data_IF_572563432070
#
_entry.id   IF_572563432070
#
_cell.length_a   1.000
_cell.length_b   1.000
_cell.length_c   1.000
_cell.angle_alpha   90.00
_cell.angle_beta   90.00
_cell.angle_gamma   90.00
#
_symmetry.space_group_name_H-M   'P 1'
#
loop_
_entity.id
_entity.type
_entity.pdbx_description
1 polymer ?
#
# COMPACT_ATOMS: atom_id res chain seq x y z
N UNK A 1 -15.26 -0.62 1.41
CA UNK A 1 -15.74 1.03 0.92
C UNK A 1 -15.67 0.54 -0.69
N UNK A 2 -16.07 1.49 -1.65
CA UNK A 2 -16.62 0.95 -3.13
C UNK A 2 -15.63 0.92 -3.37
N UNK A 3 -15.39 -0.51 -4.83
CA UNK A 3 -14.77 -1.14 -5.23
C UNK A 3 -13.77 0.30 -5.96
N UNK A 4 -11.99 0.48 -5.75
CA UNK A 4 -11.55 1.20 -6.98
C UNK A 4 -10.89 0.51 -7.89
N UNK A 5 -11.53 0.58 -9.48
CA UNK A 5 -11.26 0.12 -10.59
C UNK A 5 -10.42 1.20 -11.14
N UNK A 6 -9.35 1.29 -11.59
CA UNK A 6 -8.45 2.40 -12.45
C UNK A 6 -7.51 1.70 -13.93
N UNK A 7 -8.48 1.89 -15.11
CA UNK A 7 -7.61 1.23 -16.16
C UNK A 7 -6.90 2.51 -16.78
N UNK A 8 -5.67 2.40 -17.22
CA UNK A 8 -4.51 3.10 -18.00
C UNK A 8 -4.41 4.83 -17.32
N UNK A 9 -4.51 5.77 -17.20
CA UNK A 9 -4.01 6.68 -16.87
C UNK A 9 -5.62 6.89 -15.40
N UNK A 10 -6.66 6.42 -15.24
CA UNK A 10 -7.15 7.19 -14.43
C UNK A 10 -6.64 5.64 -13.12
N UNK A 11 -6.03 4.83 -13.14
CA UNK A 11 -5.18 4.58 -12.14
C UNK A 11 -4.27 5.60 -11.50
N UNK A 12 -3.89 6.66 -11.90
CA UNK A 12 -2.76 7.69 -11.44
C UNK A 12 -3.64 8.14 -10.37
N UNK A 13 -4.82 8.06 -10.42
CA UNK A 13 -6.01 8.96 -9.29
C UNK A 13 -5.83 7.59 -7.86
N UNK A 14 -5.67 7.79 -7.15
CA UNK A 14 -5.75 6.73 -5.86
C UNK A 14 -6.88 6.55 -5.39
N UNK A 15 -7.98 7.08 -5.49
CA UNK A 15 -9.31 6.70 -4.83
C UNK A 15 -9.70 7.61 -6.66
N UNK A 16 -9.73 6.64 -7.49
CA UNK A 16 -11.14 6.88 -8.90
C UNK A 16 -11.89 6.11 -8.61
N UNK A 17 -13.36 6.85 -8.90
CA UNK A 17 -14.53 6.42 -9.32
C UNK A 17 -14.98 6.91 -10.51
N UNK A 18 -15.10 6.07 -11.10
CA UNK A 18 -15.98 5.98 -12.92
C UNK A 18 -17.27 6.98 -12.79
N UNK A 19 -17.38 7.56 -13.70
CA UNK A 19 -18.27 8.33 -13.90
C UNK A 19 -19.12 7.79 -15.67
N UNK A 20 -20.40 8.40 -15.97
CA UNK A 20 -20.60 7.97 -17.05
C UNK A 20 -19.82 8.32 -18.47
N UNK A 21 -19.20 9.70 -18.10
CA UNK A 21 -18.13 10.23 -18.87
C UNK A 21 -16.83 9.73 -18.79
N UNK A 22 -16.42 9.09 -17.99
CA UNK A 22 -15.32 8.61 -17.57
C UNK A 22 -15.03 6.98 -17.71
N UNK A 23 -16.03 6.30 -17.52
CA UNK A 23 -16.01 4.93 -18.22
C UNK A 23 -14.96 4.41 -19.22
N UNK A 24 -13.97 3.41 -18.82
CA UNK A 24 -13.67 3.08 -19.66
C UNK A 24 -13.89 1.53 -20.18
N UNK A 25 -13.83 1.39 -21.24
CA UNK A 25 -14.06 -0.18 -21.52
C UNK A 25 -12.60 -1.07 -21.35
N UNK A 26 -12.36 -1.80 -21.02
CA UNK A 26 -11.15 -2.57 -21.05
C UNK A 26 -11.06 -3.50 -22.16
N UNK A 27 -9.59 -3.04 -22.76
CA UNK A 27 -9.24 -3.49 -23.79
C UNK A 27 -7.82 -4.38 -23.49
N UNK A 28 -7.29 -5.38 -24.05
CA UNK A 28 -6.27 -6.26 -24.12
C UNK A 28 -4.68 -5.61 -23.97
N UNK A 29 -4.90 -4.56 -23.63
CA UNK A 29 -3.61 -3.90 -23.38
C UNK A 29 -3.46 -3.20 -21.96
N UNK A 30 -2.63 -2.65 -21.57
CA UNK A 30 -2.29 -1.41 -20.54
C UNK A 30 -2.14 -2.48 -18.70
N UNK A 31 -2.47 -1.56 -18.20
CA UNK A 31 -2.32 -1.80 -16.96
C UNK A 31 -4.26 -1.87 -16.15
N UNK A 32 -4.55 -2.58 -14.73
CA UNK A 32 -5.60 -2.65 -14.67
C UNK A 32 -5.89 -2.57 -13.07
N UNK A 33 -5.78 -1.14 -12.49
CA UNK A 33 -5.76 -1.66 -10.84
C UNK A 33 -6.67 -1.22 -10.58
N UNK A 34 -7.48 -2.76 -9.35
CA UNK A 34 -8.35 -3.14 -8.78
C UNK A 34 -8.00 -2.61 -6.98
N UNK A 35 -8.76 -2.46 -6.68
CA UNK A 35 -8.93 -2.09 -4.81
C UNK A 35 -9.87 -2.50 -4.01
N UNK A 36 -9.89 -3.36 -3.63
CA UNK A 36 -11.29 -3.66 -3.06
C UNK A 36 -11.31 -4.08 -1.62
N UNK A 37 -12.01 -4.33 -1.26
CA UNK A 37 -12.23 -4.56 0.49
C UNK A 37 -13.54 -5.23 0.46
N UNK A 38 -13.89 -6.41 1.67
CA UNK A 38 -14.91 -6.84 1.88
C UNK A 38 -15.18 -6.29 3.64
N UNK A 39 -16.30 -6.21 4.16
CA UNK A 39 -16.60 -6.38 5.69
C UNK A 39 -16.89 -7.60 6.06
N UNK A 40 -17.12 -8.25 7.03
CA UNK A 40 -17.42 -9.45 7.76
C UNK A 40 -17.92 -8.96 9.25
N UNK A 41 -18.30 -9.66 9.83
CA UNK A 41 -18.39 -9.71 11.31
C UNK A 41 -17.52 -9.80 12.15
N UNK A 42 -16.44 -11.00 11.43
CA UNK A 42 -14.91 -11.21 12.23
C UNK A 42 -13.36 -10.18 11.82
N UNK A 43 -14.09 -9.19 11.10
CA UNK A 43 -13.38 -8.43 10.42
C UNK A 43 -13.10 -7.72 9.17
N UNK A 44 -12.32 -6.97 8.83
CA UNK A 44 -12.14 -6.02 7.52
C UNK A 44 -11.33 -6.18 6.91
N UNK A 45 -11.50 -6.08 5.27
CA UNK A 45 -10.19 -6.56 4.33
C UNK A 45 -9.87 -5.90 3.69
N UNK A 46 -8.70 -5.63 3.13
CA UNK A 46 -7.97 -4.39 2.27
C UNK A 46 -6.96 -5.03 1.30
N UNK A 47 -7.56 -4.97 -0.05
CA UNK A 47 -6.40 -4.96 -1.07
C UNK A 47 -6.47 -4.76 -2.57
N UNK A 48 -5.39 -4.33 -2.92
CA UNK A 48 -5.00 -4.02 -3.96
C UNK A 48 -4.18 -5.04 -4.94
N UNK A 49 -4.22 -5.14 -6.50
CA UNK A 49 -4.04 -5.88 -7.48
C UNK A 49 -3.74 -4.85 -8.92
N UNK A 50 -2.51 -4.94 -9.17
CA UNK A 50 -2.53 -4.12 -10.38
C UNK A 50 -2.05 -5.24 -11.51
N UNK A 51 -3.33 -5.20 -12.49
CA UNK A 51 -3.01 -6.66 -13.61
C UNK A 51 -2.46 -6.02 -14.71
N UNK A 52 -2.12 -7.02 -15.72
CA UNK A 52 -1.57 -6.67 -16.73
C UNK A 52 -2.09 -7.04 -17.84
N UNK A 53 -3.49 -6.56 -18.95
CA UNK A 53 -4.12 -7.06 -19.59
C UNK A 53 -3.54 -7.18 -21.05
N UNK A 54 -2.50 -7.06 -21.68
CA UNK A 54 -1.51 -7.06 -22.60
C UNK A 54 -0.17 -6.90 -22.53
N UNK A 55 0.14 -6.98 -23.46
CA UNK A 55 2.22 -6.85 -23.57
C UNK A 55 2.21 -5.36 -22.96
N UNK A 56 3.45 -4.91 -22.24
CA UNK A 56 3.71 -3.56 -21.09
C UNK A 56 4.89 -3.23 -22.09
N UNK A 57 5.17 -1.73 -21.95
CA UNK A 57 6.49 -1.46 -22.48
C UNK A 57 7.52 -1.64 -21.36
N UNK A 58 8.76 -1.26 -21.43
CA UNK A 58 9.40 -1.50 -20.16
C UNK A 58 9.70 -0.68 -19.27
N UNK A 59 8.97 0.26 -19.45
CA UNK A 59 8.67 1.74 -18.60
C UNK A 59 7.86 0.91 -17.58
N UNK A 60 6.14 0.34 -17.97
CA UNK A 60 5.36 0.00 -16.89
C UNK A 60 6.23 -1.23 -16.48
N UNK A 61 6.87 -2.02 -16.88
CA UNK A 61 7.23 -3.53 -16.26
C UNK A 61 8.31 -2.74 -14.93
N UNK A 62 9.24 -2.15 -15.05
CA UNK A 62 10.42 -1.62 -14.07
C UNK A 62 9.28 -0.86 -12.85
N UNK A 63 8.36 0.30 -13.67
CA UNK A 63 7.21 0.71 -12.29
C UNK A 63 6.84 -0.26 -11.95
N UNK A 64 6.23 -1.32 -12.17
CA UNK A 64 5.91 -3.16 -11.63
C UNK A 64 6.63 -3.36 -10.69
N UNK A 65 7.69 -3.43 -11.36
CA UNK A 65 8.76 -4.01 -10.54
C UNK A 65 9.29 -3.54 -9.42
N UNK A 66 9.36 -2.31 -9.28
CA UNK A 66 9.68 -1.29 -8.22
C UNK A 66 8.92 -1.52 -7.11
N UNK A 67 7.69 -0.99 -7.35
CA UNK A 67 6.27 -1.17 -6.24
C UNK A 67 6.20 -2.94 -5.66
N UNK A 68 6.16 -3.55 -6.53
CA UNK A 68 6.30 -5.29 -6.08
C UNK A 68 7.89 -5.21 -5.08
N UNK A 69 9.14 -5.01 -5.13
CA UNK A 69 9.95 -4.40 -4.72
C UNK A 69 9.63 -3.97 -3.18
N UNK A 70 8.87 -2.98 -3.17
CA UNK A 70 8.89 -1.82 -2.23
C UNK A 70 8.16 -2.61 -1.28
N UNK A 71 6.92 -3.40 -1.87
CA UNK A 71 5.88 -4.32 -1.07
C UNK A 71 6.45 -4.95 -0.53
N UNK A 72 7.64 -6.02 -1.00
CA UNK A 72 8.37 -7.13 -0.75
C UNK A 72 9.07 -6.92 0.65
N UNK A 73 10.05 -5.94 0.38
CA UNK A 73 10.75 -5.25 1.10
C UNK A 73 10.58 -4.65 2.59
N UNK A 74 8.96 -4.34 2.75
CA UNK A 74 8.44 -3.98 3.99
C UNK A 74 7.66 -5.28 4.46
N UNK A 75 7.18 -6.19 3.81
CA UNK A 75 7.06 -7.25 4.61
C UNK A 75 7.69 -8.17 5.12
N UNK A 76 8.89 -8.55 4.54
CA UNK A 76 10.09 -8.92 4.98
C UNK A 76 11.04 -8.07 6.16
N UNK A 77 10.57 -6.90 6.81
CA UNK A 77 11.13 -5.97 7.68
C UNK A 77 11.03 -7.12 8.84
N UNK A 78 12.12 -7.20 10.11
CA UNK A 78 12.54 -7.23 11.34
C UNK A 78 13.26 -6.07 11.84
N UNK A 79 12.16 -5.54 12.98
CA UNK A 79 12.97 -4.43 13.59
C UNK A 79 12.18 -4.99 15.34
N UNK A 80 13.52 -3.76 16.24
CA UNK A 80 13.76 -4.22 17.50
C UNK A 80 12.04 -2.88 18.02
N UNK A 81 11.48 -3.57 19.03
CA UNK A 81 10.80 -3.04 20.06
C UNK A 81 10.69 -1.38 20.16
N UNK A 82 10.11 -0.54 20.04
CA UNK A 82 9.41 0.87 19.92
C UNK A 82 9.62 1.51 18.47
N UNK A 83 10.23 0.52 17.93
CA UNK A 83 9.99 0.95 16.05
C UNK A 83 8.68 1.09 15.77
N UNK A 84 8.71 2.35 15.26
CA UNK A 84 7.16 3.06 14.08
C UNK A 84 6.97 2.72 12.94
N UNK A 85 5.75 2.94 12.26
CA UNK A 85 5.57 2.87 10.85
C UNK A 85 6.61 3.69 9.91
N UNK A 86 6.71 4.77 10.83
CA UNK A 86 7.52 6.09 10.00
C UNK A 86 8.94 5.70 9.81
N UNK A 87 9.53 5.01 10.95
CA UNK A 87 10.96 3.95 10.81
C UNK A 87 11.08 3.05 9.59
N UNK A 88 10.06 2.55 9.49
CA UNK A 88 10.12 1.08 8.16
C UNK A 88 9.46 2.00 6.96
N UNK A 89 9.01 2.69 6.54
CA UNK A 89 8.50 3.46 5.43
C UNK A 89 9.10 3.43 4.40
N UNK A 90 10.31 3.65 4.69
CA UNK A 90 11.96 3.88 3.68
C UNK A 90 12.16 2.25 2.77
N UNK A 91 12.07 1.45 3.41
CA UNK A 91 11.66 0.23 3.24
C UNK A 91 10.89 0.10 1.78
N UNK A 92 9.74 0.12 1.53
CA UNK A 92 8.98 0.40 0.90
C UNK A 92 8.82 1.62 0.00
N UNK A 93 9.78 2.63 -0.28
CA UNK A 93 9.59 4.13 -0.78
C UNK A 93 10.93 3.55 -2.04
N UNK A 94 11.88 3.28 -0.82
CA UNK A 94 13.94 3.31 -1.41
C UNK A 94 13.28 2.22 -2.99
N UNK A 95 12.77 1.38 -3.48
CA UNK A 95 12.92 1.33 -4.46
C UNK A 95 12.75 1.92 -5.82
N UNK A 96 11.36 3.32 -5.16
CA UNK A 96 10.91 4.50 -6.19
C UNK A 96 12.18 5.24 -6.15
N UNK A 97 12.60 6.32 -4.89
CA UNK A 97 13.10 7.10 -4.74
C UNK A 97 14.48 6.80 -5.06
N UNK A 98 14.96 5.61 -5.85
CA UNK A 98 16.23 5.55 -6.99
C UNK A 98 16.26 5.10 -8.10
N UNK A 99 14.66 5.54 -8.84
CA UNK A 99 14.44 6.21 -9.85
C UNK A 99 13.99 7.48 -10.00
N UNK A 100 14.12 8.03 -8.63
CA UNK A 100 13.57 9.99 -8.91
C UNK A 100 11.93 9.90 -8.83
N UNK A 101 11.34 8.63 -8.35
CA UNK A 101 9.96 8.36 -8.02
C UNK A 101 9.32 8.62 -6.76
N UNK A 102 8.79 9.54 -6.08
CA UNK A 102 7.63 9.17 -5.42
C UNK A 102 6.25 9.24 -5.06
N UNK A 103 5.46 8.49 -4.18
CA UNK A 103 4.28 8.88 -4.18
C UNK A 103 3.73 9.83 -2.92
N UNK A 104 2.80 10.55 -3.06
CA UNK A 104 2.54 11.34 -1.99
C UNK A 104 1.56 10.80 -0.85
N UNK A 105 0.95 9.90 -0.73
CA UNK A 105 0.35 9.06 0.38
C UNK A 105 1.37 8.20 1.05
N UNK A 106 0.55 8.03 1.95
CA UNK A 106 0.81 6.82 3.25
C UNK A 106 1.69 5.37 2.16
N UNK A 107 2.06 4.75 2.52
CA UNK A 107 2.14 3.35 2.39
C UNK A 107 1.41 2.24 3.07
N UNK A 108 1.17 2.89 3.98
CA UNK A 108 0.11 1.98 4.66
C UNK A 108 -1.16 2.68 5.76
N UNK A 109 -2.12 1.70 6.10
CA UNK A 109 -2.76 2.52 7.39
C UNK A 109 -3.20 1.27 8.40
N UNK A 110 -3.87 1.81 9.42
CA UNK A 110 -4.31 0.24 10.21
C UNK A 110 -5.58 0.29 9.73
N UNK A 111 -6.23 -1.14 10.06
CA UNK A 111 -7.38 -1.43 9.46
C UNK A 111 -8.23 -1.80 10.51
N UNK A 112 -9.30 -1.15 10.47
CA UNK A 112 -10.80 -0.92 11.40
C UNK A 112 -11.40 -2.60 11.27
N UNK A 113 -11.65 -2.91 12.88
CA UNK A 113 -12.36 -4.09 13.09
C UNK A 113 -13.75 -4.07 12.28
N UNK A 114 -14.33 -2.87 12.07
CA UNK A 114 -15.67 -3.09 11.92
C UNK A 114 -16.15 -1.37 11.67
N UNK A 115 -16.58 -0.81 10.43
CA UNK A 115 -17.24 0.04 10.29
C UNK A 115 -15.95 0.91 9.18
N UNK A 116 -14.90 1.07 9.80
CA UNK A 116 -13.83 2.25 8.84
C UNK A 116 -13.25 1.30 8.19
N UNK A 117 -12.72 1.37 6.98
CA UNK A 117 -11.14 0.32 6.49
C UNK A 117 -9.95 1.25 7.06
N UNK A 118 -9.90 2.74 7.19
CA UNK A 118 -8.69 3.56 7.98
C UNK A 118 -9.33 3.37 9.81
N UNK A 119 -8.40 3.15 10.34
CA UNK A 119 -7.98 2.79 11.57
C UNK A 119 -7.10 3.58 12.59
N UNK A 120 -6.91 4.08 12.78
CA UNK A 120 -5.47 4.45 14.01
C UNK A 120 -5.51 3.32 14.77
N UNK A 121 -4.56 2.83 15.59
CA UNK A 121 -3.14 3.96 15.96
C UNK A 121 -1.86 4.28 15.31
N UNK A 122 -1.99 2.50 14.08
CA UNK A 122 -0.69 2.76 13.44
C UNK A 122 -0.62 2.85 11.83
N UNK A 123 0.00 2.90 11.16
CA UNK A 123 0.17 3.21 10.13
C UNK A 123 1.96 3.62 9.35
N UNK A 124 1.81 2.93 7.59
CA UNK A 124 3.32 3.19 7.34
C UNK A 124 3.43 4.41 6.78
N UNK A 125 3.90 5.48 7.38
CA UNK A 125 4.47 7.14 6.29
C UNK A 125 6.03 7.73 6.49
N UNK A 126 6.43 8.41 5.56
CA UNK A 126 7.96 8.40 6.00
C UNK A 126 8.08 9.84 6.79
N UNK A 127 6.74 10.43 6.87
CA UNK A 127 6.63 11.55 7.98
C UNK A 127 5.55 11.12 9.03
N UNK A 128 5.40 12.08 10.35
CA UNK A 128 4.65 12.14 11.03
C UNK A 128 3.85 13.15 10.73
N UNK A 129 2.38 12.40 10.73
CA UNK A 129 1.21 14.01 10.33
C UNK A 129 0.44 13.55 11.66
N UNK A 130 0.19 14.39 12.55
CA UNK A 130 -0.47 14.26 13.79
C UNK A 130 -2.07 14.11 13.79
N UNK A 131 -2.58 14.82 12.49
CA UNK A 131 -4.06 14.74 12.67
C UNK A 131 -4.61 13.28 12.18
N UNK A 132 -3.49 12.17 11.61
CA UNK A 132 -3.97 10.81 11.12
C UNK A 132 -3.83 9.81 12.71
N UNK A 133 -3.20 10.25 13.81
CA UNK A 133 -2.79 9.83 15.07
C UNK A 133 -2.39 8.51 14.55
N UNK A 134 -1.66 8.46 13.57
CA UNK A 134 -1.41 6.65 13.01
C UNK A 134 0.41 6.63 13.06
N UNK A 135 0.80 7.03 14.40
CA UNK A 135 2.11 7.00 14.72
C UNK A 135 2.98 6.48 15.79
N UNK A 136 1.51 5.64 16.04
CA UNK A 136 1.99 4.60 17.58
C UNK A 136 3.07 3.46 17.06
N UNK A 137 3.78 3.04 18.36
CA UNK A 137 4.61 2.13 18.39
C UNK A 137 4.05 0.89 17.75
N UNK A 138 4.40 0.13 16.84
CA UNK A 138 3.88 -1.07 16.91
C UNK A 138 4.13 -2.49 17.41
N UNK A 139 2.81 -2.82 17.46
CA UNK A 139 2.25 -4.14 18.73
C UNK A 139 2.51 -5.00 17.94
N UNK A 140 2.24 -6.23 18.90
CA UNK A 140 1.81 -7.60 17.82
C UNK A 140 0.55 -7.55 18.42
N UNK A 141 0.26 -8.14 17.14
CA UNK A 141 -1.52 -7.86 16.54
C UNK A 141 -2.07 -6.91 15.50
N UNK A 142 -1.62 -6.17 15.81
CA UNK A 142 -1.67 -4.95 14.75
C UNK A 142 -1.75 -5.23 12.95
N UNK A 143 -2.31 -4.71 12.72
CA UNK A 143 -3.05 -4.59 10.98
C UNK A 143 -2.87 -3.46 10.41
N UNK A 144 -2.03 -3.71 9.53
CA UNK A 144 -1.71 -2.38 9.14
C UNK A 144 -1.46 -2.57 7.53
N UNK A 145 -2.01 -1.81 6.46
CA UNK A 145 -1.90 -2.30 4.79
C UNK A 145 -0.13 -1.51 5.30
N UNK A 146 0.10 -2.41 3.47
CA UNK A 146 1.34 -2.56 2.87
C UNK A 146 1.02 -2.07 1.42
N UNK A 147 0.55 -1.11 0.84
CA UNK A 147 0.38 -0.47 0.24
C UNK A 147 1.28 0.62 -1.27
N UNK A 148 2.20 0.53 -1.20
CA UNK A 148 3.62 1.23 -2.11
C UNK A 148 3.08 1.52 -3.00
N UNK A 149 3.27 2.48 -4.17
CA UNK A 149 2.47 3.20 -5.61
C UNK A 149 3.36 3.80 -6.39
N UNK A 150 3.13 3.65 -7.42
CA UNK A 150 3.29 4.91 -8.59
C UNK A 150 2.05 5.53 -9.31
N UNK A 151 2.03 6.70 -9.27
CA UNK A 151 1.00 7.49 -10.01
C UNK A 151 1.32 8.64 -11.02
N UNK A 152 1.08 8.43 -12.12
CA UNK A 152 2.14 9.24 -13.15
C UNK A 152 0.85 9.83 -14.29
N UNK A 153 0.09 10.62 -13.65
CA UNK A 153 -0.80 11.71 -14.17
C UNK A 153 -0.29 11.66 -15.81
N UNK A 154 -1.84 11.45 -16.69
CA UNK A 154 -2.03 10.83 -17.72
C UNK A 154 -1.08 9.77 -18.59
N UNK A 155 -0.86 8.98 -17.42
CA UNK A 155 -0.19 7.57 -18.09
C UNK A 155 -0.77 6.54 -17.59
N UNK A 156 -0.12 6.29 -15.88
CA UNK A 156 -0.78 4.96 -15.05
C UNK A 156 -0.58 5.13 -14.12
N UNK A 157 -0.97 4.42 -13.00
CA UNK A 157 -1.02 4.05 -11.76
C UNK A 157 -0.98 2.28 -11.28
N UNK A 158 0.49 2.21 -10.42
CA UNK A 158 0.10 1.20 -9.76
C UNK A 158 0.38 0.66 -8.04
N UNK A 159 -0.72 -0.37 -7.79
CA UNK A 159 -0.36 -0.33 -6.30
C UNK A 159 -0.70 -1.78 -6.05
N UNK A 160 -0.02 -2.06 -5.00
CA UNK A 160 0.33 -3.57 -4.86
C UNK A 160 0.21 -3.39 -3.31
N UNK A 161 -1.02 -4.14 -2.73
CA UNK A 161 -1.24 -4.30 -1.33
C UNK A 161 -1.33 -5.67 -0.86
N UNK A 162 -1.10 -5.44 0.44
CA UNK A 162 -1.36 -6.62 1.11
C UNK A 162 -1.36 -6.21 2.88
N UNK A 163 -2.63 -6.81 3.61
CA UNK A 163 -2.39 -6.26 4.94
C UNK A 163 -1.03 -7.47 5.61
N UNK A 164 -0.54 -6.44 6.98
CA UNK A 164 0.67 -7.23 7.25
C UNK A 164 0.22 -6.89 8.97
N UNK A 165 0.16 -8.12 9.59
CA UNK A 165 0.41 -8.66 11.04
C UNK A 165 1.52 -8.65 11.60
N UNK A 166 1.73 -7.32 12.40
CA UNK A 166 2.50 -7.59 13.51
C UNK A 166 3.18 -8.86 14.25
N UNK A 167 4.25 -9.36 14.53
CA UNK A 167 3.80 -10.82 15.21
C UNK A 167 5.61 -10.37 16.32
N UNK A 168 5.68 -10.82 17.15
CA UNK A 168 6.64 -11.03 17.92
C UNK A 168 7.56 -12.47 17.25
N UNK A 169 8.56 -12.25 16.97
CA UNK A 169 9.58 -13.34 16.94
C UNK A 169 11.17 -13.53 17.78
N UNK A 170 10.87 -13.25 18.64
CA UNK A 170 12.24 -13.58 19.68
C UNK A 170 12.51 -12.19 20.40
N UNK A 171 13.39 -12.35 21.12
CA UNK A 171 14.17 -11.66 22.29
C UNK A 171 15.41 -11.28 21.85
N UNK A 172 16.55 -10.48 21.92
CA UNK A 172 17.99 -9.96 22.18
C UNK A 172 18.20 -9.45 23.34
N UNK A 173 19.29 -9.35 23.36
CA UNK A 173 20.46 -8.47 24.33
C UNK A 173 19.10 -7.44 24.70
N UNK A 174 19.07 -6.51 23.68
CA UNK A 174 18.64 -5.25 23.19
C UNK A 174 17.21 -5.21 23.85
N UNK A 175 16.35 -5.50 22.76
CA UNK A 175 15.04 -5.68 22.49
C UNK A 175 14.34 -6.89 22.56
N UNK A 176 13.08 -7.01 22.53
CA UNK A 176 12.30 -8.17 21.79
C UNK A 176 12.14 -7.59 20.41
N UNK A 177 12.12 -8.74 19.27
CA UNK A 177 12.38 -8.60 18.40
C UNK A 177 10.72 -8.77 17.08
N UNK A 178 10.54 -7.96 16.43
CA UNK A 178 9.03 -8.26 15.64
C UNK A 178 9.62 -7.94 14.07
N UNK A 179 8.37 -8.59 13.77
CA UNK A 179 8.40 -8.75 12.17
C UNK A 179 6.88 -8.55 11.85
#
# INVERSE_FOLDING_TARGET
FSTIAGYKEHAAMMHYSATEESDYKLEKEHLFLIDSGGQYFDGTTDITRTIALGELNDELKRHFTAVVRGMINLSMAKFLYGARGYNLDILARRPMWNMGIDYKCGTGHGVGFVGTIHEAPNGFRWRIIPERFDSAVLEEGMVTTNEPGIYIEGSHGIRIENELITKKVGETIFKTRYK
#
